data_IF_784941922502
#
_entry.id   IF_784941922502
#
_cell.length_a   1.000
_cell.length_b   1.000
_cell.length_c   1.000
_cell.angle_alpha   90.00
_cell.angle_beta   90.00
_cell.angle_gamma   90.00
#
_symmetry.space_group_name_H-M   'P 1'
#
loop_
_entity.id
_entity.type
_entity.pdbx_description
1 polymer ?
#
# COMPACT_ATOMS: atom_id res chain seq x y z
N UNK A 1 8.52 -6.43 -16.18
CA UNK A 1 7.53 -6.21 -16.74
C UNK A 1 6.18 -7.44 -15.59
N UNK A 2 6.17 -8.32 -15.08
CA UNK A 2 5.46 -8.85 -14.59
C UNK A 2 4.30 -8.22 -13.37
N UNK A 3 5.62 -7.37 -12.36
CA UNK A 3 4.88 -6.87 -10.98
C UNK A 3 3.65 -5.52 -11.88
N UNK A 4 4.24 -5.08 -12.91
CA UNK A 4 3.07 -4.12 -13.01
C UNK A 4 1.91 -4.37 -14.13
N UNK A 5 1.54 -5.54 -14.07
CA UNK A 5 -0.03 -6.28 -14.67
C UNK A 5 -1.04 -6.42 -12.88
N UNK A 6 -0.27 -6.60 -12.20
CA UNK A 6 -1.12 -7.11 -11.20
C UNK A 6 -0.93 -5.72 -9.95
N UNK A 7 -0.38 -4.82 -10.00
CA UNK A 7 -0.57 -3.39 -9.45
C UNK A 7 -1.93 -2.68 -10.33
N UNK A 8 -2.33 -3.31 -11.35
CA UNK A 8 -3.58 -2.81 -12.73
C UNK A 8 -4.91 -2.83 -12.01
N UNK A 9 -4.61 -3.56 -10.62
CA UNK A 9 -6.00 -4.28 -10.18
C UNK A 9 -6.25 -3.38 -8.82
N UNK A 10 -5.02 -2.31 -8.65
CA UNK A 10 -5.26 -1.24 -7.77
C UNK A 10 -5.27 -0.16 -8.22
N UNK A 11 -6.72 0.80 -7.34
CA UNK A 11 -7.27 1.97 -8.15
C UNK A 11 -6.07 2.70 -7.95
N UNK A 12 -5.93 4.07 -9.26
CA UNK A 12 -4.70 4.71 -8.79
C UNK A 12 -4.27 4.95 -7.25
N UNK A 13 -5.03 5.41 -6.34
CA UNK A 13 -4.81 6.14 -5.25
C UNK A 13 -4.27 5.27 -4.25
N UNK A 14 -4.54 3.43 -4.01
CA UNK A 14 -3.56 2.37 -3.66
C UNK A 14 -2.58 2.61 -4.02
N UNK A 15 -2.52 2.32 -5.27
CA UNK A 15 -1.08 2.15 -6.42
C UNK A 15 -0.29 3.20 -5.99
N UNK A 16 -0.62 4.54 -5.78
CA UNK A 16 0.20 5.85 -5.52
C UNK A 16 0.75 5.58 -3.87
N UNK A 17 -0.04 5.08 -2.98
CA UNK A 17 -0.17 5.00 -1.66
C UNK A 17 0.95 4.04 -1.73
N UNK A 18 1.08 2.27 -2.43
CA UNK A 18 1.66 1.68 -1.96
C UNK A 18 3.16 1.81 -2.92
N UNK A 19 3.33 2.97 -3.75
CA UNK A 19 4.46 3.41 -4.03
C UNK A 19 5.16 3.77 -3.41
N UNK A 20 4.50 4.98 -2.51
CA UNK A 20 4.76 5.72 -1.50
C UNK A 20 5.48 5.13 -0.45
N UNK A 21 5.16 4.00 0.05
CA UNK A 21 5.38 3.47 1.48
C UNK A 21 6.32 2.65 1.33
N UNK A 22 6.71 2.00 -0.42
CA UNK A 22 7.95 1.24 -0.58
C UNK A 22 8.65 1.88 -0.78
N UNK A 23 8.81 3.21 -0.93
CA UNK A 23 10.07 4.78 -1.18
C UNK A 23 10.37 4.86 0.08
N UNK A 24 9.52 4.91 1.08
CA UNK A 24 9.68 5.44 2.42
C UNK A 24 10.31 4.64 3.38
N UNK A 25 10.00 3.22 3.22
CA UNK A 25 9.98 2.59 4.02
C UNK A 25 11.54 2.42 4.64
N UNK A 26 11.59 2.65 6.08
CA UNK A 26 13.21 1.74 6.69
C UNK A 26 13.54 0.85 6.26
N UNK A 27 15.12 0.55 6.46
CA UNK A 27 15.43 -0.98 5.91
C UNK A 27 15.07 -2.04 6.38
N UNK A 28 14.32 -2.17 8.20
CA UNK A 28 13.37 -3.48 8.43
C UNK A 28 11.76 -2.97 8.00
N UNK A 29 11.58 -2.22 7.14
CA UNK A 29 10.46 -2.29 6.50
C UNK A 29 9.35 -1.45 7.21
N UNK A 30 9.81 -1.06 7.89
CA UNK A 30 8.58 0.30 8.65
C UNK A 30 8.76 2.12 8.63
N UNK A 31 7.93 1.96 8.19
CA UNK A 31 7.50 3.47 8.04
C UNK A 31 6.25 4.39 9.12
N UNK A 32 7.04 5.18 10.05
CA UNK A 32 6.19 6.07 10.96
C UNK A 32 5.95 7.40 10.00
N UNK A 33 4.68 7.30 9.90
CA UNK A 33 4.17 8.66 8.98
C UNK A 33 3.20 9.15 9.20
N UNK A 34 2.65 10.94 9.30
CA UNK A 34 1.72 11.18 9.55
C UNK A 34 0.71 11.68 8.16
N UNK A 35 -0.27 10.91 8.01
CA UNK A 35 -1.29 10.37 6.79
C UNK A 35 -1.29 12.08 6.02
N UNK A 36 -1.41 13.25 6.82
CA UNK A 36 -1.88 14.43 6.29
C UNK A 36 -0.60 14.70 5.17
N UNK A 37 1.00 14.51 5.97
CA UNK A 37 1.85 14.46 5.02
C UNK A 37 1.86 14.26 3.73
N UNK A 38 1.43 12.62 3.65
CA UNK A 38 1.16 12.07 2.47
C UNK A 38 0.36 12.18 1.46
N UNK A 39 -1.28 12.54 2.06
CA UNK A 39 -1.94 13.27 1.34
C UNK A 39 -1.24 14.01 0.44
N UNK A 40 -0.86 15.35 1.44
CA UNK A 40 0.00 16.72 0.78
C UNK A 40 0.87 16.25 -0.44
N UNK A 41 1.52 15.29 -0.36
CA UNK A 41 3.03 14.66 -0.89
C UNK A 41 2.19 14.18 -2.08
N UNK A 42 1.00 13.45 -1.82
CA UNK A 42 0.44 12.42 -3.30
C UNK A 42 -0.69 13.52 -3.90
N UNK A 43 -0.87 14.31 -3.58
CA UNK A 43 -2.51 15.11 -3.92
C UNK A 43 -3.81 14.85 -3.89
N UNK A 44 -3.70 13.92 -2.58
CA UNK A 44 -4.62 13.66 -1.83
C UNK A 44 -5.43 13.97 -1.26
N UNK A 45 -6.63 13.99 -0.39
CA UNK A 45 -6.92 13.97 0.99
C UNK A 45 -6.64 12.85 2.33
N UNK A 46 -7.06 13.25 3.39
CA UNK A 46 -6.63 12.00 4.43
C UNK A 46 -7.09 11.28 4.62
N UNK A 47 -8.43 11.23 4.32
CA UNK A 47 -9.63 10.10 3.95
C UNK A 47 -9.07 9.43 3.00
N UNK A 48 -8.90 10.00 1.48
CA UNK A 48 -8.55 8.77 0.72
C UNK A 48 -7.04 8.08 0.64
N UNK A 49 -6.31 8.70 1.27
CA UNK A 49 -5.33 7.88 1.90
C UNK A 49 -5.64 6.92 2.84
N UNK A 50 -6.45 7.00 4.10
CA UNK A 50 -6.57 6.44 4.76
C UNK A 50 -7.23 4.93 4.41
N UNK A 51 -8.23 5.10 3.59
CA UNK A 51 -9.09 4.04 2.98
C UNK A 51 -8.33 3.46 2.16
N UNK A 52 -7.60 3.86 0.99
CA UNK A 52 -5.72 3.28 0.17
C UNK A 52 -5.58 2.03 1.45
N UNK A 53 -4.66 2.73 2.31
CA UNK A 53 -4.13 1.86 3.74
C UNK A 53 -4.65 0.67 4.03
N UNK A 54 -6.02 0.82 4.15
CA UNK A 54 -7.21 0.19 4.65
C UNK A 54 -7.21 -0.82 3.88
N UNK A 55 -7.81 -0.75 2.45
CA UNK A 55 -7.57 -1.59 1.38
C UNK A 55 -6.26 -2.24 1.36
N UNK A 56 -4.85 -1.67 1.45
CA UNK A 56 -3.84 -2.52 0.87
C UNK A 56 -3.74 -3.47 2.15
N UNK A 57 -3.67 -2.81 3.37
CA UNK A 57 -4.59 -3.87 4.59
C UNK A 57 -4.93 -5.04 4.14
N UNK A 58 -6.41 -4.71 3.75
CA UNK A 58 -7.20 -5.82 3.69
C UNK A 58 -6.52 -7.02 2.26
N UNK A 59 -5.92 -6.31 1.73
CA UNK A 59 -5.53 -7.28 0.35
C UNK A 59 -4.01 -7.54 0.89
N UNK A 60 -3.53 -8.03 2.16
CA UNK A 60 -2.58 -8.06 2.73
C UNK A 60 -0.90 -7.42 2.02
N UNK A 61 -0.82 -6.47 1.57
CA UNK A 61 0.23 -5.42 0.93
C UNK A 61 0.78 -4.82 2.04
N UNK A 62 0.30 -4.35 3.28
CA UNK A 62 1.25 -4.07 4.28
C UNK A 62 0.30 -4.29 5.30
N UNK A 63 0.53 -4.05 6.31
CA UNK A 63 0.44 -3.90 7.78
C UNK A 63 0.11 -2.08 8.66
N UNK A 64 -1.31 -1.62 8.72
CA UNK A 64 -1.40 -0.77 9.18
C UNK A 64 -2.27 -0.55 10.53
N UNK A 65 -1.56 0.35 11.30
CA UNK A 65 -1.58 0.92 12.18
C UNK A 65 -1.66 2.50 12.44
N UNK A 66 -3.12 2.80 12.97
CA UNK A 66 -3.51 4.05 13.10
C UNK A 66 -2.69 5.04 14.18
N UNK A 67 -2.52 5.64 14.36
CA UNK A 67 -2.27 6.72 15.57
C UNK A 67 -3.30 6.40 16.73
N UNK A 68 -2.94 6.52 18.04
CA UNK A 68 -4.04 6.79 18.66
C UNK A 68 -4.77 8.62 18.86
N UNK A 69 -4.61 9.03 18.23
CA UNK A 69 -5.01 10.10 17.77
C UNK A 69 -4.53 10.82 16.66
N UNK A 70 -5.03 11.71 15.44
CA UNK A 70 -5.29 12.28 14.32
C UNK A 70 -3.99 13.26 14.13
N UNK A 71 -3.12 13.32 15.07
CA UNK A 71 -2.01 13.90 15.53
C UNK A 71 -0.84 12.79 15.43
N UNK A 72 -1.14 11.90 16.05
CA UNK A 72 -0.20 10.92 16.06
C UNK A 72 0.48 10.13 14.61
N UNK A 73 1.81 10.14 14.65
CA UNK A 73 2.17 9.56 12.75
C UNK A 73 1.51 8.27 13.33
N UNK A 74 1.15 7.50 12.21
CA UNK A 74 0.55 6.25 12.02
C UNK A 74 1.65 5.46 11.79
N UNK A 75 2.00 4.09 11.88
CA UNK A 75 2.87 2.69 11.53
C UNK A 75 1.98 1.89 10.18
N UNK A 76 3.01 2.20 9.44
CA UNK A 76 2.51 1.11 8.27
C UNK A 76 3.94 0.44 8.12
N UNK A 77 3.94 -1.08 7.54
CA UNK A 77 4.77 -2.22 7.71
C UNK A 77 4.97 -2.43 6.20
N UNK A 78 5.41 -2.96 5.67
CA UNK A 78 6.13 -3.48 3.96
C UNK A 78 7.22 -4.36 3.83
N UNK A 79 6.76 -5.38 2.70
CA UNK A 79 7.60 -6.23 2.66
C UNK A 79 7.20 -6.91 1.69
N UNK A 80 8.32 -6.41 0.36
CA UNK A 80 8.42 -6.81 -0.58
C UNK A 80 8.14 -7.96 -1.43
N UNK A 81 8.08 -9.33 0.12
CA UNK A 81 7.23 -10.79 -0.41
C UNK A 81 5.96 -10.54 -0.27
N UNK A 82 5.23 -9.53 0.21
CA UNK A 82 3.96 -9.49 0.09
C UNK A 82 3.41 -9.14 -1.20
N UNK A 83 4.19 -8.46 -1.63
CA UNK A 83 4.06 -8.06 -2.90
C UNK A 83 3.87 -9.16 -3.90
N UNK A 84 5.00 -9.75 -3.62
CA UNK A 84 5.08 -10.86 -4.51
C UNK A 84 4.24 -12.04 -4.63
N UNK A 85 3.71 -12.36 -3.23
CA UNK A 85 2.81 -13.21 -3.18
C UNK A 85 1.69 -12.86 -3.45
N UNK A 86 1.15 -11.70 -3.64
CA UNK A 86 -0.10 -10.81 -3.88
C UNK A 86 -0.36 -11.10 -6.25
N UNK A 87 1.29 -10.67 -6.11
CA UNK A 87 1.24 -10.97 -7.98
C UNK A 87 1.12 -12.27 -8.28
N UNK A 88 2.09 -13.19 -7.22
CA UNK A 88 1.82 -14.58 -7.39
C UNK A 88 0.20 -15.31 -7.70
N UNK A 89 -0.54 -14.95 -6.41
CA UNK A 89 -1.92 -15.39 -6.32
C UNK A 89 -2.69 -14.94 -7.31
N UNK A 90 -2.82 -13.71 -8.10
CA UNK A 90 -2.89 -13.53 -8.95
C UNK A 90 -3.82 -14.45 -10.57
N UNK A 91 -2.16 -14.55 -10.54
CA UNK A 91 -1.63 -15.51 -11.79
C UNK A 91 -2.40 -17.06 -11.64
N UNK A 92 -2.86 -17.28 -10.49
CA UNK A 92 -3.19 -19.26 -10.45
C UNK A 92 -4.73 -18.91 -10.58
N UNK A 93 -5.53 -17.92 -10.50
CA UNK A 93 -6.61 -17.41 -10.39
C UNK A 93 -7.10 -16.76 -11.91
N UNK A 94 -6.21 -16.09 -12.49
CA UNK A 94 -6.80 -15.78 -14.08
C UNK A 94 -7.30 -16.63 -15.07
N UNK A 95 -8.14 -17.07 -15.52
CA UNK A 95 -8.66 -18.14 -16.28
C UNK A 95 -8.23 -17.49 -17.71
N UNK A 96 -7.09 -17.44 -17.80
CA UNK A 96 -6.15 -17.59 -19.41
C UNK A 96 -5.20 -18.26 -19.12
N UNK A 97 -5.16 -19.85 -18.93
CA UNK A 97 -4.58 -20.47 -19.52
C UNK A 97 -5.75 -21.43 -20.16
N UNK A 98 -5.84 -20.84 -21.97
CA UNK A 98 -5.74 -21.70 -23.17
C UNK A 98 -5.83 -20.83 -24.53
#
# INVERSE_FOLDING_TARGET
MLKARSLANLDEIERNVLIFVREHVSPNGMLIYPIREMGRMLGYSDLEVHQALRKLEQLKLVDYREGASPSDPNMIIYKDEWLDSFTQNYYQHSPLAD
#
